data_IF_016753129056
#
_entry.id   IF_016753129056
#
_cell.length_a   1.000
_cell.length_b   1.000
_cell.length_c   1.000
_cell.angle_alpha   90.00
_cell.angle_beta   90.00
_cell.angle_gamma   90.00
#
_symmetry.space_group_name_H-M   'P 1'
#
loop_
_entity.id
_entity.type
_entity.pdbx_description
1 polymer ?
#
# COMPACT_ATOMS: atom_id res chain seq x y z
N UNK A 1 -28.48 -50.51 -16.17
CA UNK A 1 -27.03 -50.53 -15.96
C UNK A 1 -26.76 -50.23 -17.40
N UNK A 2 -26.42 -49.14 -16.98
CA UNK A 2 -24.74 -48.66 -18.42
C UNK A 2 -24.07 -47.17 -17.83
N UNK A 3 -23.15 -47.74 -16.85
CA UNK A 3 -22.48 -46.21 -16.47
C UNK A 3 -21.39 -45.61 -17.90
N UNK A 4 -21.40 -44.60 -18.86
CA UNK A 4 -20.07 -44.29 -19.73
C UNK A 4 -19.76 -43.82 -18.93
N UNK A 5 -18.44 -44.46 -19.00
CA UNK A 5 -17.11 -43.75 -18.45
C UNK A 5 -15.78 -43.25 -19.26
N UNK A 6 -16.41 -42.02 -19.81
CA UNK A 6 -15.68 -41.62 -20.85
C UNK A 6 -14.18 -41.51 -20.42
N UNK A 7 -13.03 -42.47 -20.45
CA UNK A 7 -11.59 -41.83 -20.60
C UNK A 7 -11.01 -40.90 -21.05
N UNK A 8 -10.31 -39.96 -21.04
CA UNK A 8 -10.10 -38.85 -21.75
C UNK A 8 -8.31 -39.94 -21.69
N UNK A 9 -7.96 -39.90 -22.94
CA UNK A 9 -7.14 -40.62 -22.64
C UNK A 9 -5.78 -39.34 -23.41
N UNK A 10 -5.17 -38.63 -22.12
CA UNK A 10 -4.48 -37.47 -22.13
C UNK A 10 -2.97 -38.28 -22.53
N UNK A 11 -2.39 -37.82 -24.27
CA UNK A 11 -1.41 -38.56 -24.94
C UNK A 11 -0.30 -37.44 -24.16
N UNK A 12 0.80 -38.02 -24.37
CA UNK A 12 2.15 -37.94 -23.57
C UNK A 12 2.40 -36.86 -24.24
N UNK A 13 2.53 -36.33 -25.53
CA UNK A 13 2.99 -35.30 -26.25
C UNK A 13 2.13 -34.14 -25.73
N UNK A 14 0.64 -34.18 -25.75
CA UNK A 14 0.30 -33.15 -25.13
C UNK A 14 0.55 -32.85 -23.70
N UNK A 15 0.89 -33.39 -23.03
CA UNK A 15 1.11 -32.69 -21.46
C UNK A 15 2.42 -31.95 -21.99
N UNK A 16 3.43 -32.29 -22.87
CA UNK A 16 4.84 -31.39 -23.35
C UNK A 16 4.34 -30.39 -23.39
N UNK A 17 3.49 -29.89 -24.62
CA UNK A 17 3.08 -28.76 -25.32
C UNK A 17 2.30 -27.98 -23.92
N UNK A 18 1.39 -28.36 -23.16
CA UNK A 18 0.94 -27.67 -22.51
C UNK A 18 1.70 -26.74 -21.11
N UNK A 19 3.04 -28.34 -21.10
CA UNK A 19 4.35 -27.43 -19.94
C UNK A 19 5.13 -26.08 -20.69
N UNK A 20 5.05 -26.60 -21.93
CA UNK A 20 5.96 -25.77 -22.84
C UNK A 20 5.08 -23.80 -22.71
N UNK A 21 3.71 -24.10 -22.93
CA UNK A 21 3.25 -22.96 -22.66
C UNK A 21 3.19 -22.01 -21.40
N UNK A 22 3.62 -22.53 -20.23
CA UNK A 22 3.95 -21.76 -19.11
C UNK A 22 5.05 -21.28 -18.80
N UNK A 23 6.01 -21.36 -20.01
CA UNK A 23 7.24 -20.83 -20.01
C UNK A 23 7.50 -19.69 -20.47
N UNK A 24 6.58 -18.71 -20.66
CA UNK A 24 6.60 -17.55 -21.43
C UNK A 24 6.22 -16.50 -20.66
N UNK A 25 5.07 -16.58 -19.68
CA UNK A 25 4.52 -15.71 -18.72
C UNK A 25 5.63 -15.05 -17.52
N UNK A 26 6.87 -14.10 -18.61
CA UNK A 26 7.68 -13.43 -17.62
C UNK A 26 6.45 -11.91 -17.41
N UNK A 27 6.35 -11.66 -16.65
CA UNK A 27 4.91 -10.35 -16.16
C UNK A 27 6.46 -9.68 -15.99
N UNK A 28 6.78 -8.68 -17.46
CA UNK A 28 7.54 -7.24 -16.88
C UNK A 28 6.68 -6.58 -17.08
N UNK A 29 6.50 -5.58 -15.36
CA UNK A 29 6.03 -4.96 -14.72
C UNK A 29 7.02 -3.66 -15.54
N UNK A 30 6.37 -3.28 -16.68
CA UNK A 30 7.04 -1.59 -17.43
C UNK A 30 6.63 -0.76 -16.17
N UNK A 31 7.72 -0.31 -15.55
CA UNK A 31 7.59 0.92 -15.04
C UNK A 31 7.48 2.28 -16.22
N UNK A 32 6.45 2.67 -15.91
CA UNK A 32 6.59 4.04 -16.21
C UNK A 32 7.09 5.33 -15.78
N UNK A 33 8.19 5.10 -16.46
CA UNK A 33 9.28 5.88 -15.40
C UNK A 33 9.56 7.49 -15.99
N UNK A 34 8.60 8.32 -15.05
CA UNK A 34 8.99 10.15 -15.89
C UNK A 34 10.40 10.39 -14.59
N UNK A 35 11.79 10.32 -16.22
CA UNK A 35 12.90 10.47 -15.26
C UNK A 35 12.70 12.26 -15.07
N UNK A 36 11.71 13.01 -14.86
CA UNK A 36 11.56 14.39 -15.06
C UNK A 36 11.29 14.47 -13.54
N UNK A 37 10.45 13.44 -12.48
CA UNK A 37 10.16 13.29 -11.58
C UNK A 37 11.05 12.43 -10.58
N UNK A 38 12.43 12.63 -10.67
CA UNK A 38 13.01 11.92 -9.90
C UNK A 38 14.58 12.65 -9.22
N UNK A 39 15.15 12.11 -8.02
CA UNK A 39 15.85 12.67 -7.11
C UNK A 39 17.18 12.04 -7.61
N UNK A 40 18.36 12.93 -8.50
CA UNK A 40 19.42 12.99 -8.47
C UNK A 40 20.48 12.01 -7.25
N UNK A 41 20.33 12.56 -6.20
CA UNK A 41 20.77 12.11 -4.95
C UNK A 41 20.04 11.33 -4.08
N UNK A 42 20.46 10.25 -3.59
CA UNK A 42 19.89 9.36 -2.84
C UNK A 42 18.56 10.24 -1.60
N UNK A 43 17.36 10.14 -1.25
CA UNK A 43 16.53 11.21 -0.66
C UNK A 43 17.08 10.62 1.32
N UNK A 44 16.40 10.90 1.85
CA UNK A 44 16.91 10.55 3.49
C UNK A 44 15.60 10.32 3.93
N UNK A 45 14.86 10.99 3.57
CA UNK A 45 13.19 11.78 4.30
C UNK A 45 12.08 11.91 3.17
N UNK A 46 10.51 11.49 3.09
CA UNK A 46 10.01 11.75 2.49
C UNK A 46 8.59 11.58 3.03
N UNK A 47 7.56 12.17 2.29
CA UNK A 47 6.44 12.17 2.92
C UNK A 47 5.47 11.04 2.96
N UNK A 48 5.29 11.35 3.98
CA UNK A 48 4.11 10.20 4.79
C UNK A 48 2.69 11.15 4.33
N UNK A 49 2.13 9.93 3.39
CA UNK A 49 0.12 10.22 3.13
C UNK A 49 -0.07 10.06 3.73
N UNK A 50 -1.38 10.36 4.73
CA UNK A 50 -2.28 9.88 5.29
C UNK A 50 -3.72 10.53 5.10
N UNK A 51 -4.35 9.10 4.34
CA UNK A 51 -5.73 9.35 4.37
C UNK A 51 -7.04 9.46 5.27
N UNK A 52 -7.95 10.53 5.99
CA UNK A 52 -8.58 10.21 6.65
C UNK A 52 -9.96 10.66 6.29
N UNK A 53 -10.76 10.17 7.16
CA UNK A 53 -12.15 10.52 6.51
C UNK A 53 -12.90 12.10 7.53
N UNK A 54 -12.92 12.77 7.29
CA UNK A 54 -13.39 14.40 7.17
C UNK A 54 -14.58 14.02 7.21
N UNK A 55 -16.00 14.75 8.60
CA UNK A 55 -17.23 14.30 8.22
C UNK A 55 -18.15 15.35 9.45
N UNK A 56 -19.10 15.68 9.42
CA UNK A 56 -20.13 16.28 10.58
C UNK A 56 -19.33 16.11 11.98
N UNK A 57 -19.43 14.35 11.41
CA UNK A 57 -19.31 13.99 13.34
C UNK A 57 -17.65 13.82 13.61
N UNK A 58 -17.26 14.05 12.47
CA UNK A 58 -15.41 13.94 12.65
C UNK A 58 -14.94 14.44 11.86
N UNK A 59 -15.16 16.02 12.85
CA UNK A 59 -14.29 17.38 12.02
C UNK A 59 -12.73 17.48 12.04
N UNK A 60 -12.77 17.23 13.52
CA UNK A 60 -11.00 16.55 13.88
C UNK A 60 -10.93 15.37 14.11
N UNK A 61 -10.10 15.00 13.42
CA UNK A 61 -9.65 13.17 13.78
C UNK A 61 -8.21 13.56 14.17
N UNK A 62 -8.36 12.65 15.97
CA UNK A 62 -7.04 12.26 16.34
C UNK A 62 -6.05 11.39 15.55
N UNK A 63 -4.89 11.01 15.36
CA UNK A 63 -4.09 10.58 14.40
C UNK A 63 -2.46 10.48 15.13
N UNK A 64 -2.23 9.38 15.39
CA UNK A 64 -0.80 8.41 15.89
C UNK A 64 0.02 7.99 15.12
N UNK A 65 0.96 8.26 14.79
CA UNK A 65 1.90 7.72 13.42
C UNK A 65 3.36 6.95 14.11
N UNK A 66 3.00 5.63 14.47
CA UNK A 66 4.12 5.03 14.91
C UNK A 66 5.53 4.39 14.05
N UNK A 67 6.84 4.46 14.25
CA UNK A 67 7.58 3.84 13.97
C UNK A 67 7.82 2.32 14.39
N UNK A 68 7.07 1.69 12.91
CA UNK A 68 7.07 0.16 13.07
C UNK A 68 5.51 0.17 13.64
N UNK A 69 5.65 -1.03 14.24
CA UNK A 69 3.66 -1.40 14.68
C UNK A 69 3.22 -0.75 15.34
N UNK A 70 2.01 -0.43 16.30
CA UNK A 70 1.76 0.14 17.02
C UNK A 70 1.83 -0.45 18.60
N UNK A 71 1.97 -1.71 18.44
CA UNK A 71 1.95 -2.59 19.77
C UNK A 71 3.75 -2.35 20.42
N UNK A 72 4.35 -2.19 19.44
CA UNK A 72 5.78 -1.66 19.97
C UNK A 72 6.26 -0.11 20.74
N UNK A 73 5.09 0.62 20.35
CA UNK A 73 4.87 2.04 21.32
C UNK A 73 5.70 3.19 20.96
N UNK A 74 6.23 3.05 20.32
CA UNK A 74 7.31 3.78 19.04
C UNK A 74 6.62 4.60 18.98
N UNK A 75 6.06 6.08 19.19
CA UNK A 75 5.56 7.40 18.60
C UNK A 75 6.42 7.92 17.86
N UNK A 76 6.40 8.29 16.23
CA UNK A 76 7.19 9.04 15.34
C UNK A 76 6.52 10.03 16.01
N UNK A 77 4.77 10.34 16.03
CA UNK A 77 4.38 11.62 15.95
C UNK A 77 2.45 11.83 16.06
N UNK A 78 2.12 12.23 16.43
CA UNK A 78 1.06 12.37 17.01
C UNK A 78 0.39 14.06 16.93
N UNK A 79 -0.77 14.15 16.43
CA UNK A 79 -1.73 15.99 16.35
C UNK A 79 -3.16 15.16 15.65
N UNK A 80 -3.64 16.33 15.58
CA UNK A 80 -5.54 15.69 14.84
C UNK A 80 -5.17 16.57 13.23
N UNK A 81 -5.74 15.49 12.42
CA UNK A 81 -6.12 15.88 11.51
C UNK A 81 -7.60 16.76 11.10
N UNK A 82 -7.29 17.76 10.14
CA UNK A 82 -8.95 19.02 10.04
C UNK A 82 -9.06 18.61 8.95
N UNK A 83 -8.17 18.18 8.17
CA UNK A 83 -8.19 17.95 6.48
C UNK A 83 -8.17 16.38 5.99
N UNK A 84 -8.75 16.10 4.68
CA UNK A 84 -8.83 14.68 4.53
C UNK A 84 -7.46 13.85 4.00
N UNK A 85 -6.57 15.39 3.66
CA UNK A 85 -5.17 14.75 3.43
C UNK A 85 -3.98 15.18 5.10
N UNK A 86 -3.26 14.58 5.34
CA UNK A 86 -2.57 14.83 6.55
C UNK A 86 -1.57 14.50 6.10
N UNK A 87 0.17 14.88 5.90
CA UNK A 87 1.10 14.67 5.49
C UNK A 87 2.55 14.97 6.75
N UNK A 88 3.31 14.34 6.73
CA UNK A 88 4.44 14.70 7.77
C UNK A 88 5.73 13.93 6.85
N UNK A 89 6.53 15.18 7.14
CA UNK A 89 8.42 14.06 6.60
C UNK A 89 8.86 13.16 7.35
N UNK A 90 8.95 12.11 7.03
CA UNK A 90 9.59 11.01 7.85
C UNK A 90 10.83 10.41 7.22
N UNK A 91 12.17 9.53 8.00
CA UNK A 91 13.43 9.03 7.20
C UNK A 91 12.45 8.15 6.66
N UNK A 92 13.12 7.79 5.49
CA UNK A 92 13.02 6.44 4.44
C UNK A 92 13.49 5.48 5.18
N UNK A 93 13.00 4.30 4.12
CA UNK A 93 13.50 3.18 4.65
C UNK A 93 12.54 2.10 5.68
N UNK A 94 11.79 2.93 6.47
CA UNK A 94 11.61 2.52 7.97
C UNK A 94 9.52 2.16 7.24
N UNK A 95 8.93 0.87 8.45
CA UNK A 95 7.79 0.65 8.00
C UNK A 95 7.14 1.79 9.38
N UNK A 96 6.17 2.41 9.02
CA UNK A 96 5.35 3.31 9.70
C UNK A 96 3.75 2.77 9.96
N UNK A 97 3.20 3.14 11.01
CA UNK A 97 2.17 2.50 11.28
C UNK A 97 1.13 3.86 11.95
N UNK A 98 -0.23 3.42 11.19
CA UNK A 98 -0.73 5.18 11.60
C UNK A 98 -2.21 4.73 12.52
N UNK A 99 -2.67 5.28 13.44
CA UNK A 99 -3.82 5.07 13.77
C UNK A 99 -5.01 6.51 13.94
N UNK A 100 -6.01 6.23 13.02
CA UNK A 100 -6.98 7.17 13.53
C UNK A 100 -8.24 6.53 14.06
N UNK A 101 -8.58 8.21 15.22
CA UNK A 101 -9.64 7.33 15.76
C UNK A 101 -10.89 8.48 15.53
N UNK A 102 -12.37 7.66 15.30
CA UNK A 102 -13.22 8.38 14.38
C UNK A 102 -14.42 7.80 15.56
N UNK A 103 -15.27 8.80 15.79
CA UNK A 103 -16.75 8.55 16.45
C UNK A 103 -17.83 8.45 15.48
N UNK A 104 -18.57 7.05 15.90
CA UNK A 104 -19.59 6.81 15.11
C UNK A 104 -20.79 6.39 16.13
N UNK A 105 -21.61 7.24 16.13
CA UNK A 105 -22.63 7.60 17.34
C UNK A 105 -22.05 7.86 18.29
N UNK A 106 -22.68 6.61 19.51
CA UNK A 106 -21.92 6.31 20.56
C UNK A 106 -20.92 5.61 20.81
N UNK A 107 -20.07 5.13 19.86
CA UNK A 107 -19.09 4.37 19.39
C UNK A 107 -17.72 5.05 19.24
N UNK A 108 -16.60 4.61 19.74
CA UNK A 108 -15.06 4.88 18.99
C UNK A 108 -14.61 3.86 18.15
N UNK A 109 -14.45 4.19 16.99
CA UNK A 109 -14.00 3.24 16.57
C UNK A 109 -12.30 3.64 16.26
N UNK A 110 -11.09 3.03 15.53
CA UNK A 110 -9.64 2.79 15.50
C UNK A 110 -9.65 2.42 14.27
N UNK A 111 -9.45 3.31 13.12
CA UNK A 111 -8.64 2.61 11.77
C UNK A 111 -7.32 2.59 12.35
N UNK A 112 -6.98 1.48 11.80
CA UNK A 112 -5.04 1.30 11.59
C UNK A 112 -4.71 0.17 10.42
N UNK A 113 -3.64 1.60 9.78
CA UNK A 113 -3.07 0.97 8.24
C UNK A 113 -1.40 1.11 8.58
N UNK A 114 -0.16 0.69 7.90
CA UNK A 114 0.93 0.52 7.60
C UNK A 114 1.44 0.47 6.71
N UNK A 115 2.43 1.00 6.07
CA UNK A 115 3.18 1.32 4.75
C UNK A 115 4.98 1.27 5.20
N UNK A 116 5.50 0.86 4.04
CA UNK A 116 7.47 0.94 4.29
C UNK A 116 7.74 1.83 3.07
N UNK A 117 7.59 3.26 3.32
CA UNK A 117 8.19 4.04 2.77
C UNK A 117 9.66 3.66 1.77
N UNK A 118 10.04 3.89 0.38
CA UNK A 118 11.30 3.09 0.11
C UNK A 118 11.82 4.14 -0.52
N UNK A 119 13.17 4.31 -0.72
CA UNK A 119 13.91 4.26 -2.03
C UNK A 119 14.14 3.67 -3.20
N UNK A 120 13.51 3.48 -4.26
CA UNK A 120 14.33 2.89 -5.43
C UNK A 120 15.13 3.65 -6.30
N UNK A 121 16.17 2.37 -6.72
CA UNK A 121 16.85 3.56 -7.76
C UNK A 121 16.63 2.98 -9.07
N UNK A 122 16.79 3.73 -10.14
CA UNK A 122 17.22 3.48 -11.48
C UNK A 122 17.69 4.14 -12.36
N UNK A 123 18.68 3.13 -13.00
CA UNK A 123 20.21 3.30 -13.38
C UNK A 123 19.67 2.94 -15.35
N UNK A 124 18.70 2.17 -15.48
CA UNK A 124 18.74 1.64 -17.02
C UNK A 124 17.87 2.52 -17.44
N UNK A 125 17.13 2.74 -17.26
CA UNK A 125 15.33 3.68 -17.91
C UNK A 125 15.86 5.41 -17.81
N UNK A 126 16.68 5.66 -17.27
CA UNK A 126 17.57 7.19 -17.70
C UNK A 126 18.92 7.10 -18.09
N UNK A 127 19.20 8.64 -18.46
CA UNK A 127 20.62 8.86 -18.91
C UNK A 127 21.21 8.95 -17.70
N UNK A 128 20.69 8.90 -16.49
CA UNK A 128 21.58 9.71 -15.24
C UNK A 128 20.89 8.86 -13.97
N UNK A 129 21.81 8.79 -12.64
CA UNK A 129 21.30 7.79 -11.23
C UNK A 129 19.99 8.70 -11.44
N UNK A 130 18.47 8.01 -10.63
CA UNK A 130 17.91 8.32 -10.69
C UNK A 130 17.13 7.83 -9.66
N UNK A 131 16.36 8.31 -8.41
CA UNK A 131 15.67 7.82 -6.97
C UNK A 131 14.01 8.19 -6.81
N UNK A 132 13.73 7.18 -7.16
CA UNK A 132 12.02 7.53 -6.41
C UNK A 132 11.85 6.83 -5.22
N UNK A 133 11.01 7.89 -4.55
CA UNK A 133 10.28 7.25 -3.30
C UNK A 133 9.04 6.82 -3.67
N UNK A 134 8.98 5.40 -3.07
CA UNK A 134 7.31 4.35 -3.18
C UNK A 134 7.28 4.22 -2.04
N UNK A 135 6.16 3.80 -1.87
CA UNK A 135 5.10 3.89 -0.80
C UNK A 135 5.07 4.97 -0.21
N UNK A 136 4.68 4.60 1.33
CA UNK A 136 4.85 5.61 2.53
C UNK A 136 2.65 6.41 1.80
N UNK A 137 1.89 6.01 1.53
CA UNK A 137 0.38 6.33 1.91
C UNK A 137 -0.17 5.52 2.16
N UNK A 138 -0.92 5.75 3.32
CA UNK A 138 -1.16 5.09 4.49
C UNK A 138 -2.93 5.41 4.70
N UNK A 139 -3.80 4.80 4.32
CA UNK A 139 -5.03 5.15 4.19
C UNK A 139 -6.23 4.31 5.57
N UNK A 140 -6.26 5.24 6.25
CA UNK A 140 -6.98 4.76 7.49
C UNK A 140 -8.11 6.13 7.56
N UNK A 141 -9.07 6.21 6.38
CA UNK A 141 -10.24 6.47 6.28
C UNK A 141 -11.40 5.50 7.08
N UNK A 142 -12.47 5.98 7.42
CA UNK A 142 -13.12 4.79 8.31
C UNK A 142 -14.33 4.33 6.96
N UNK A 143 -14.11 2.93 7.04
CA UNK A 143 -14.98 2.49 6.19
C UNK A 143 -15.75 1.27 6.75
N UNK A 144 -16.84 1.22 6.21
CA UNK A 144 -18.21 1.03 6.30
C UNK A 144 -18.92 1.30 7.90
N UNK A 145 -20.01 2.04 7.57
CA UNK A 145 -20.88 2.22 8.45
C UNK A 145 -22.23 1.32 8.22
N UNK A 146 -22.33 0.29 7.87
CA UNK A 146 -23.69 -0.46 7.85
C UNK A 146 -24.48 -0.13 9.30
N UNK A 147 -25.31 1.36 9.27
CA UNK A 147 -26.15 1.39 10.60
C UNK A 147 -27.35 -0.15 9.79
N UNK A 148 -28.12 -0.76 9.92
CA UNK A 148 -29.27 -1.53 10.12
C UNK A 148 -30.16 -0.74 10.88
N UNK A 149 -31.03 0.26 10.27
CA UNK A 149 -32.39 0.31 10.65
C UNK A 149 -33.43 -1.09 10.18
#
# INVERSE_FOLDING_TARGET
MRKLKRHIGLNNNFLVFILLLFMFSSCEDYLDVDCSQCYQYEPTKGDLLIDVTINKENMEVPVIIYKGKPEDGVIEYADTARGKYFDIEVPLGQYYSVCAKYKVGDKTVTAIDGDKIRVRQIDAECDTTCYYITGGRIDVQLKYTTISD
#
